data_IF_948747098236
#
_entry.id   IF_948747098236
#
_cell.length_a   1.000
_cell.length_b   1.000
_cell.length_c   1.000
_cell.angle_alpha   90.00
_cell.angle_beta   90.00
_cell.angle_gamma   90.00
#
_symmetry.space_group_name_H-M   'P 1'
#
loop_
_entity.id
_entity.type
_entity.pdbx_description
1 polymer ?
#
# COMPACT_ATOMS: atom_id res chain seq x y z
N UNK A 1 -7.75 14.30 4.31
CA UNK A 1 -5.79 13.99 4.91
C UNK A 1 -6.13 12.30 4.27
N UNK A 2 -5.29 11.80 3.71
CA UNK A 2 -4.69 10.71 3.32
C UNK A 2 -3.75 10.05 4.33
N UNK A 3 -3.88 8.86 4.88
CA UNK A 3 -3.06 8.12 5.73
C UNK A 3 -2.31 7.12 5.04
N UNK A 4 -1.53 6.73 4.57
CA UNK A 4 -1.04 5.96 4.24
C UNK A 4 0.23 4.81 5.35
N UNK A 5 -0.12 3.72 5.95
CA UNK A 5 0.66 3.34 6.95
C UNK A 5 1.10 1.79 5.89
N UNK A 6 2.87 1.90 5.85
CA UNK A 6 3.13 0.63 6.01
C UNK A 6 3.96 -0.48 7.16
N UNK A 7 3.87 -1.53 6.88
CA UNK A 7 4.34 -2.21 8.43
C UNK A 7 4.60 -3.90 8.13
N UNK A 8 5.09 -4.72 8.68
CA UNK A 8 5.47 -5.67 8.41
C UNK A 8 5.35 -6.34 10.15
N UNK A 9 4.78 -7.25 10.20
CA UNK A 9 4.63 -8.12 11.18
C UNK A 9 5.42 -9.81 11.57
N UNK A 10 6.85 -9.46 12.21
CA UNK A 10 7.83 -10.88 11.86
C UNK A 10 6.84 -12.00 12.43
N UNK A 11 6.10 -11.83 13.74
CA UNK A 11 5.47 -13.08 14.06
C UNK A 11 4.67 -14.06 13.03
N UNK A 12 4.24 -13.12 12.03
CA UNK A 12 3.87 -14.63 10.67
C UNK A 12 4.22 -14.02 9.52
N UNK A 13 4.93 -13.13 9.41
CA UNK A 13 5.58 -12.96 8.19
C UNK A 13 5.06 -12.14 7.00
N UNK A 14 3.73 -11.27 7.42
CA UNK A 14 3.03 -10.54 6.13
C UNK A 14 3.32 -9.21 6.34
N UNK A 15 3.03 -8.62 5.16
CA UNK A 15 3.52 -6.95 5.10
C UNK A 15 2.04 -6.50 4.35
N UNK A 16 2.00 -5.22 5.10
CA UNK A 16 1.04 -4.55 5.30
C UNK A 16 0.87 -3.22 4.38
N UNK A 17 -0.15 -2.58 3.50
CA UNK A 17 -0.25 -1.29 3.48
C UNK A 17 -1.63 -0.76 3.44
N UNK A 18 -1.64 0.16 3.83
CA UNK A 18 -3.02 0.49 4.31
C UNK A 18 -2.96 1.71 4.06
N UNK A 19 -4.32 2.67 3.17
CA UNK A 19 -4.57 3.99 2.62
C UNK A 19 -5.87 4.14 3.59
N UNK A 20 -6.17 5.13 4.23
CA UNK A 20 -7.47 5.88 5.13
C UNK A 20 -7.20 7.13 4.85
N UNK A 21 -8.79 7.32 4.25
CA UNK A 21 -8.79 9.20 4.63
C UNK A 21 -9.18 9.37 2.90
N UNK A 22 -9.41 10.45 3.08
CA UNK A 22 -9.36 11.64 1.65
C UNK A 22 -8.74 12.48 1.59
N UNK A 23 -7.76 12.97 0.55
CA UNK A 23 -6.93 13.88 0.27
C UNK A 23 -7.79 15.61 0.59
N UNK A 24 -8.60 15.52 0.19
CA UNK A 24 -9.56 16.63 0.37
C UNK A 24 -8.79 17.88 -0.45
N UNK A 25 -7.86 17.68 -1.60
CA UNK A 25 -7.08 18.41 -2.20
C UNK A 25 -7.89 19.43 -3.41
N UNK A 26 -9.09 18.85 -3.97
CA UNK A 26 -9.95 19.24 -4.77
C UNK A 26 -11.47 18.97 -4.59
N UNK A 27 -12.33 19.27 -5.78
CA UNK A 27 -13.78 19.12 -5.75
C UNK A 27 -13.75 17.19 -6.34
N UNK A 28 -14.48 16.62 -6.10
CA UNK A 28 -14.77 15.26 -6.75
C UNK A 28 -14.71 14.98 -7.96
N UNK A 29 -13.74 14.14 -8.39
CA UNK A 29 -13.51 13.88 -10.20
C UNK A 29 -11.95 15.20 -10.58
N UNK A 30 -11.62 16.01 -9.30
CA UNK A 30 -10.31 16.79 -10.01
C UNK A 30 -9.59 16.58 -8.71
N UNK A 31 -9.50 15.31 -7.49
CA UNK A 31 -8.47 14.99 -6.76
C UNK A 31 -7.62 14.32 -7.51
N UNK A 32 -6.69 14.82 -8.15
CA UNK A 32 -5.31 14.20 -8.60
C UNK A 32 -4.70 13.14 -7.65
N UNK A 33 -4.22 14.01 -6.44
CA UNK A 33 -3.70 13.46 -5.37
C UNK A 33 -4.19 12.13 -4.98
N UNK A 34 -5.64 11.68 -4.75
CA UNK A 34 -6.48 10.86 -4.15
C UNK A 34 -6.25 9.85 -5.12
N UNK A 35 -6.32 10.67 -6.45
CA UNK A 35 -6.26 9.76 -7.22
C UNK A 35 -4.92 8.79 -7.43
N UNK A 36 -3.61 9.66 -7.01
CA UNK A 36 -2.36 8.98 -7.18
C UNK A 36 -1.97 8.28 -6.55
N UNK A 37 -2.55 8.83 -5.38
CA UNK A 37 -2.21 7.38 -4.18
C UNK A 37 -3.04 6.08 -4.26
N UNK A 38 -4.40 6.19 -4.67
CA UNK A 38 -5.13 5.36 -5.47
C UNK A 38 -4.38 4.27 -6.09
N UNK A 39 -4.06 4.98 -7.19
CA UNK A 39 -3.12 3.67 -7.93
C UNK A 39 -2.04 2.90 -7.37
N UNK A 40 -1.25 3.70 -6.74
CA UNK A 40 -0.26 3.20 -5.87
C UNK A 40 -0.88 2.03 -5.16
N UNK A 41 -1.77 1.48 -4.68
CA UNK A 41 -2.26 0.79 -3.94
C UNK A 41 -2.49 -0.22 -5.07
N UNK A 42 -3.61 0.25 -5.84
CA UNK A 42 -4.09 -0.82 -6.86
C UNK A 42 -2.71 -1.27 -7.63
N UNK A 43 -1.76 -0.69 -7.69
CA UNK A 43 -0.55 -1.52 -8.11
C UNK A 43 0.32 -2.41 -7.56
N UNK A 44 0.46 -1.97 -5.92
CA UNK A 44 1.00 -3.07 -5.12
C UNK A 44 -0.56 -4.85 -5.23
N UNK A 45 -1.67 -4.34 -5.13
CA UNK A 45 -3.04 -4.92 -4.86
C UNK A 45 -2.43 -6.23 -5.98
N UNK A 46 -2.48 -5.73 -7.51
CA UNK A 46 -2.06 -6.35 -8.73
C UNK A 46 -0.86 -7.30 -8.69
N UNK A 47 0.37 -6.22 -8.04
CA UNK A 47 1.84 -7.13 -8.15
C UNK A 47 1.61 -8.38 -7.17
N UNK A 48 0.50 -8.54 -6.00
CA UNK A 48 0.72 -9.38 -4.84
C UNK A 48 -0.17 -10.36 -5.36
N UNK A 49 -0.90 -10.18 -5.75
CA UNK A 49 -2.45 -10.81 -6.73
C UNK A 49 -1.05 -12.07 -7.90
N UNK A 50 -0.43 -11.23 -8.54
CA UNK A 50 0.45 -11.76 -9.82
C UNK A 50 1.46 -13.05 -8.74
N UNK A 51 1.78 -12.33 -7.80
CA UNK A 51 3.15 -13.13 -6.86
C UNK A 51 2.01 -14.41 -6.37
N UNK A 52 1.04 -13.68 -5.74
CA UNK A 52 0.01 -15.35 -5.89
C UNK A 52 0.01 -16.23 -6.36
N UNK A 53 -0.18 -16.10 -7.80
CA UNK A 53 -0.66 -16.72 -8.65
C UNK A 53 0.62 -17.67 -9.20
N UNK A 54 1.91 -17.05 -8.89
CA UNK A 54 3.08 -17.43 -9.24
C UNK A 54 3.76 -18.35 -8.02
N UNK A 55 2.76 -18.54 -6.66
CA UNK A 55 3.01 -19.90 -5.88
C UNK A 55 4.07 -19.24 -4.82
N UNK A 56 4.58 -17.29 -4.91
CA UNK A 56 5.43 -17.23 -4.03
C UNK A 56 4.31 -16.52 -2.48
N UNK A 57 3.61 -16.93 -2.53
CA UNK A 57 2.80 -16.57 -1.44
C UNK A 57 2.42 -17.92 -0.62
N UNK A 58 2.08 -17.94 1.01
CA UNK A 58 2.43 -19.29 1.67
C UNK A 58 0.80 -19.06 1.74
N UNK A 59 -0.57 -17.51 1.97
CA UNK A 59 -1.82 -17.97 1.32
C UNK A 59 -2.23 -16.81 0.83
N UNK A 60 -3.51 -17.01 0.21
CA UNK A 60 -3.69 -15.91 -0.81
C UNK A 60 -3.69 -14.85 0.45
N UNK A 61 -3.44 -13.39 -1.06
CA UNK A 61 -3.62 -12.31 -0.14
C UNK A 61 -4.86 -11.68 0.02
N UNK A 62 -4.84 -10.56 1.15
CA UNK A 62 -5.90 -9.94 1.41
C UNK A 62 -5.95 -8.92 0.93
N UNK A 63 -6.75 -8.51 -0.03
CA UNK A 63 -7.08 -7.09 -0.77
C UNK A 63 -8.23 -6.43 -1.24
N UNK A 64 -8.57 -5.17 -0.22
CA UNK A 64 -9.74 -4.65 0.19
C UNK A 64 -9.39 -3.05 -0.75
N UNK A 65 -10.17 -2.67 -1.43
CA UNK A 65 -10.18 -1.68 -2.18
C UNK A 65 -11.47 -0.99 -2.17
N UNK A 66 -11.64 -0.07 -1.53
CA UNK A 66 -12.79 0.66 -1.40
C UNK A 66 -12.25 1.92 -1.20
N UNK A 67 -12.91 3.11 -1.27
CA UNK A 67 -12.90 4.35 -1.66
C UNK A 67 -12.85 4.72 0.06
N UNK A 68 -11.52 5.99 0.22
CA UNK A 68 -11.41 6.00 1.12
C UNK A 68 -10.61 5.47 2.56
N UNK A 69 -10.40 3.92 1.73
CA UNK A 69 -9.97 2.70 2.75
C UNK A 69 -9.18 1.80 2.48
N UNK A 70 -8.40 1.43 2.02
CA UNK A 70 -7.50 0.46 1.22
C UNK A 70 -6.51 -0.45 2.16
N UNK A 71 -6.79 -1.41 2.07
CA UNK A 71 -5.85 -2.71 2.65
C UNK A 71 -5.37 -3.45 1.86
N UNK A 72 -3.91 -4.22 1.95
CA UNK A 72 -3.56 -4.85 0.85
C UNK A 72 -2.62 -5.75 2.30
N UNK A 73 -2.40 -7.20 1.79
CA UNK A 73 -1.65 -8.01 3.06
C UNK A 73 -1.33 -8.79 2.28
N UNK A 74 0.12 -9.19 2.19
CA UNK A 74 0.47 -10.31 1.85
C UNK A 74 1.30 -11.22 2.91
N UNK A 75 1.64 -12.34 2.64
CA UNK A 75 2.42 -13.26 3.53
C UNK A 75 3.10 -13.89 2.24
N UNK A 76 4.31 -13.78 1.97
CA UNK A 76 5.30 -14.16 1.07
C UNK A 76 5.89 -15.80 1.69
N UNK A 77 6.10 -16.66 0.94
CA UNK A 77 7.13 -17.75 1.31
C UNK A 77 8.36 -16.55 2.08
N UNK A 78 9.34 -17.60 2.80
CA UNK A 78 10.53 -16.82 3.04
C UNK A 78 11.38 -16.62 2.08
N UNK A 79 11.75 -17.72 1.13
CA UNK A 79 12.60 -17.24 0.57
C UNK A 79 12.04 -16.02 -0.71
N UNK A 80 10.46 -15.82 -0.75
CA UNK A 80 9.94 -14.56 -1.69
C UNK A 80 9.88 -13.14 -0.97
N UNK A 81 10.22 -12.91 0.45
CA UNK A 81 10.15 -12.28 1.22
C UNK A 81 10.56 -10.85 0.97
N UNK A 82 12.00 -10.80 0.37
CA UNK A 82 13.01 -9.73 0.31
C UNK A 82 11.90 -9.00 -1.41
N UNK A 83 11.22 -9.69 -1.90
CA UNK A 83 10.68 -9.61 -3.38
C UNK A 83 9.13 -8.74 -2.56
N UNK A 84 8.83 -9.59 -2.19
CA UNK A 84 7.40 -9.10 -1.28
C UNK A 84 7.72 -7.26 -1.16
N UNK A 85 8.68 -7.31 0.28
CA UNK A 85 8.95 -5.85 1.07
C UNK A 85 9.08 -5.06 -0.33
N UNK A 86 10.47 -5.45 -1.23
CA UNK A 86 10.39 -4.33 -2.46
C UNK A 86 9.49 -3.73 -2.77
N UNK A 87 8.43 -4.80 -3.04
CA UNK A 87 7.14 -4.28 -4.23
C UNK A 87 6.26 -3.16 -3.13
N UNK A 88 6.58 -3.90 -1.97
CA UNK A 88 5.91 -2.61 -1.02
C UNK A 88 6.20 -1.45 -1.11
N UNK A 89 7.70 -1.67 -0.50
CA UNK A 89 8.66 -0.59 -0.95
C UNK A 89 9.10 0.49 -1.80
N UNK A 90 8.40 -0.09 -2.62
CA UNK A 90 8.49 0.84 -4.59
C UNK A 90 7.08 1.76 -3.90
N UNK A 91 6.00 1.53 -3.91
CA UNK A 91 4.98 2.23 -3.56
C UNK A 91 4.67 3.16 -2.49
N UNK A 92 5.90 3.01 -1.13
CA UNK A 92 6.39 3.79 -0.45
C UNK A 92 6.32 4.73 -0.58
N UNK A 93 7.48 4.51 -1.38
CA UNK A 93 8.30 5.65 -2.18
C UNK A 93 7.38 6.69 -2.86
N UNK A 94 6.89 6.03 -3.74
CA UNK A 94 5.51 6.90 -4.45
C UNK A 94 4.38 8.03 -3.42
N UNK A 95 4.32 7.16 -1.99
CA UNK A 95 3.04 7.56 -1.31
C UNK A 95 4.54 8.80 -0.40
N UNK A 96 5.84 8.42 -0.65
CA UNK A 96 6.91 9.50 0.01
C UNK A 96 6.86 10.71 -0.50
N UNK A 97 6.69 11.00 -1.94
CA UNK A 97 6.94 11.78 -3.01
C UNK A 97 5.62 12.78 -2.86
N UNK A 98 4.45 11.98 -2.51
CA UNK A 98 3.13 12.54 -2.49
C UNK A 98 3.18 12.92 -0.78
N UNK A 99 3.80 13.11 0.47
CA UNK A 99 3.55 13.29 1.48
C UNK A 99 4.54 14.55 1.04
N UNK A 100 5.58 14.45 0.65
CA UNK A 100 6.44 15.59 0.44
C UNK A 100 5.98 16.56 0.00
N UNK A 101 5.30 16.69 -1.41
CA UNK A 101 4.60 17.41 -1.88
C UNK A 101 3.50 18.24 -1.59
N UNK A 102 2.92 17.79 -1.05
CA UNK A 102 1.32 17.69 -0.56
C UNK A 102 0.86 17.32 1.54
N UNK A 103 2.14 17.82 2.07
CA UNK A 103 2.04 17.69 3.50
C UNK A 103 0.51 17.46 3.91
N UNK A 104 0.08 18.51 3.59
CA UNK A 104 -1.45 18.55 4.21
C UNK A 104 -2.20 17.75 3.62
N UNK A 105 -2.37 16.92 2.75
CA UNK A 105 -3.36 16.60 1.98
C UNK A 105 -2.91 14.63 2.01
N UNK A 106 -1.74 14.62 2.31
CA UNK A 106 -0.90 12.69 2.73
C UNK A 106 0.03 13.00 3.65
N UNK A 107 -0.19 12.17 4.29
CA UNK A 107 0.33 11.43 5.70
C UNK A 107 1.47 9.94 5.32
N UNK A 108 2.48 9.88 5.65
CA UNK A 108 3.13 8.56 5.60
C UNK A 108 3.63 8.27 7.01
N UNK A 109 2.79 6.98 7.68
CA UNK A 109 3.41 6.49 8.49
C UNK A 109 4.47 5.10 7.84
N UNK A 110 5.39 5.04 8.47
CA UNK A 110 6.00 3.59 8.26
C UNK A 110 6.59 3.15 9.78
N UNK A 111 5.25 1.93 10.53
CA UNK A 111 5.42 1.52 11.86
C UNK A 111 6.03 0.06 11.95
N UNK A 112 7.15 0.24 13.02
CA UNK A 112 7.84 -1.03 13.37
C UNK A 112 7.44 -1.64 14.22
N UNK A 113 6.63 -3.03 13.92
CA UNK A 113 6.37 -3.66 14.77
C UNK A 113 6.85 -5.10 15.20
#
# INVERSE_FOLDING_TARGET
>A
MITARFYQKPSNGSIHMTLKGHAKAAPYGEDLICASATMLAYTVAQAVQFMYENGKLKKKPKISLREGDATIVATPNEDDYAEALHTFWVAQCGIHVLAHNYPQNVKLEHLTV
#
